data_IF_227505998126
#
_entry.id   IF_227505998126
#
_cell.length_a   1.000
_cell.length_b   1.000
_cell.length_c   1.000
_cell.angle_alpha   90.00
_cell.angle_beta   90.00
_cell.angle_gamma   90.00
#
_symmetry.space_group_name_H-M   'P 1'
#
loop_
_entity.id
_entity.type
_entity.pdbx_description
1 polymer ?
#
# COMPACT_ATOMS: atom_id res chain seq x y z
N UNK A 1 -4.39 5.81 -9.11
CA UNK A 1 -3.34 4.52 -8.40
C UNK A 1 -3.52 3.71 -9.25
N UNK A 2 -2.95 2.55 -9.65
CA UNK A 2 -3.24 1.20 -10.70
C UNK A 2 -3.46 0.56 -9.29
N UNK A 3 -4.58 -0.21 -9.09
CA UNK A 3 -5.20 -1.78 -8.36
C UNK A 3 -3.74 -2.32 -8.74
N UNK A 4 -3.59 -3.45 -7.59
CA UNK A 4 -2.66 -4.34 -7.96
C UNK A 4 -3.33 -5.38 -8.75
N UNK A 5 -2.47 -6.16 -9.36
CA UNK A 5 -2.97 -7.56 -10.18
C UNK A 5 -2.95 -8.68 -9.80
N UNK A 6 -3.75 -9.55 -10.05
CA UNK A 6 -4.04 -10.46 -9.49
C UNK A 6 -3.14 -11.77 -9.15
N UNK A 7 -2.08 -11.28 -9.78
CA UNK A 7 -0.85 -12.11 -9.45
C UNK A 7 0.08 -11.61 -8.67
N UNK A 8 0.00 -10.00 -8.53
CA UNK A 8 0.80 -9.38 -7.24
C UNK A 8 -0.07 -10.07 -5.97
N UNK A 9 -1.46 -9.38 -5.58
CA UNK A 9 -2.00 -10.03 -4.54
C UNK A 9 -2.28 -11.56 -4.45
N UNK A 10 -1.77 -12.34 -4.83
CA UNK A 10 -1.60 -13.80 -4.97
C UNK A 10 0.04 -13.75 -4.46
N UNK A 11 1.04 -13.02 -4.72
CA UNK A 11 2.07 -12.81 -4.17
C UNK A 11 2.48 -12.31 -2.75
N UNK A 12 1.27 -11.16 -2.42
CA UNK A 12 0.87 -10.75 -1.29
C UNK A 12 0.65 -11.73 0.04
N UNK A 13 -0.62 -12.46 -0.71
CA UNK A 13 -1.18 -13.54 0.09
C UNK A 13 0.23 -14.35 0.75
N UNK A 14 0.55 -15.37 -0.35
CA UNK A 14 1.80 -16.18 0.24
C UNK A 14 2.97 -15.72 0.85
N UNK A 15 3.51 -14.13 0.60
CA UNK A 15 4.60 -13.74 1.38
C UNK A 15 4.10 -13.29 3.13
N UNK A 16 2.57 -12.78 3.71
CA UNK A 16 2.39 -12.57 4.41
C UNK A 16 1.94 -13.53 5.04
N UNK A 17 1.50 -14.80 4.67
CA UNK A 17 1.01 -15.98 5.57
C UNK A 17 2.63 -16.95 5.69
N UNK A 18 3.56 -16.96 5.16
CA UNK A 18 4.96 -17.30 5.07
C UNK A 18 6.01 -16.31 6.93
N UNK A 19 5.54 -15.04 6.67
CA UNK A 19 6.08 -14.46 7.53
C UNK A 19 5.21 -14.36 8.75
N UNK A 20 3.98 -14.61 8.84
CA UNK A 20 3.13 -15.42 9.74
C UNK A 20 3.82 -16.28 10.54
N UNK A 21 3.98 -17.35 9.50
CA UNK A 21 4.40 -18.89 10.08
C UNK A 21 5.86 -18.75 10.57
N UNK A 22 6.35 -17.69 10.20
CA UNK A 22 8.57 -17.52 10.53
C UNK A 22 8.33 -17.26 11.29
N UNK A 23 8.03 -15.84 11.90
CA UNK A 23 8.18 -14.91 13.03
C UNK A 23 7.33 -15.14 14.32
N UNK A 24 5.94 -14.92 14.33
CA UNK A 24 5.42 -15.46 15.49
C UNK A 24 4.48 -16.92 15.24
N UNK A 25 5.31 -17.72 14.30
CA UNK A 25 4.90 -19.27 14.61
C UNK A 25 3.07 -19.56 14.41
N UNK A 26 2.32 -18.62 13.31
CA UNK A 26 1.35 -18.58 13.17
C UNK A 26 1.02 -20.01 12.24
N UNK A 27 -0.25 -20.65 12.44
CA UNK A 27 -0.36 -21.72 11.70
C UNK A 27 -0.61 -21.31 10.17
N UNK A 28 -0.45 -21.38 8.98
CA UNK A 28 -0.66 -20.79 7.63
C UNK A 28 -1.68 -21.22 7.45
N UNK A 29 -2.48 -22.79 8.07
CA UNK A 29 -3.49 -23.42 7.70
C UNK A 29 -5.02 -22.35 7.76
N UNK A 30 -4.54 -21.74 8.89
CA UNK A 30 -5.45 -20.87 9.59
C UNK A 30 -5.14 -19.42 9.31
N UNK A 31 -4.19 -19.12 8.97
CA UNK A 31 -4.21 -17.60 7.97
C UNK A 31 -5.20 -17.06 7.30
N UNK A 32 -5.56 -15.91 7.54
CA UNK A 32 -6.72 -15.33 7.00
C UNK A 32 -6.04 -14.34 6.51
N UNK A 33 -5.87 -13.47 4.67
CA UNK A 33 -5.38 -12.81 4.55
C UNK A 33 -6.40 -11.67 3.74
N UNK A 34 -6.80 -10.73 4.14
CA UNK A 34 -7.34 -9.62 3.48
C UNK A 34 -6.98 -8.60 2.87
N UNK A 35 -7.02 -8.19 1.32
CA UNK A 35 -6.20 -7.31 0.70
C UNK A 35 -7.41 -6.29 0.72
N UNK A 36 -7.29 -5.18 0.90
CA UNK A 36 -8.30 -3.57 0.63
C UNK A 36 -7.72 -2.81 -0.36
N UNK A 37 -8.31 -2.31 -1.35
CA UNK A 37 -7.60 -1.46 -1.98
C UNK A 37 -8.59 -0.43 -2.19
N UNK A 38 -7.76 1.05 -0.99
CA UNK A 38 -8.70 2.44 -1.05
C UNK A 38 -7.76 3.12 -1.91
N UNK A 39 -9.18 3.85 -2.75
CA UNK A 39 -8.60 4.84 -3.49
C UNK A 39 -7.74 6.07 -2.67
N UNK A 40 -6.68 6.79 -3.40
CA UNK A 40 -5.89 7.85 -2.72
C UNK A 40 -6.80 9.20 -2.52
N UNK A 41 -8.17 9.41 -2.78
CA UNK A 41 -8.88 10.51 -3.10
C UNK A 41 -9.90 9.98 -1.46
N UNK A 42 -9.84 9.08 -1.68
CA UNK A 42 -10.88 8.20 -0.11
C UNK A 42 -9.83 7.65 1.55
N UNK A 43 -8.69 8.17 0.69
CA UNK A 43 -7.38 7.90 2.34
C UNK A 43 -7.05 9.27 2.84
N UNK A 44 -6.94 9.79 3.92
CA UNK A 44 -6.71 11.19 4.28
C UNK A 44 -5.43 10.75 5.16
N UNK A 45 -4.14 11.65 5.19
CA UNK A 45 -3.58 12.06 6.31
C UNK A 45 -3.64 13.43 6.69
N UNK A 46 -3.63 14.07 7.92
CA UNK A 46 -3.26 15.40 8.63
C UNK A 46 -4.82 15.87 8.26
N UNK A 47 -5.51 15.55 7.65
CA UNK A 47 -6.92 16.16 7.34
C UNK A 47 -7.10 15.96 5.85
N UNK A 48 -5.94 16.12 4.67
CA UNK A 48 -5.73 16.21 3.34
C UNK A 48 -5.96 14.74 2.98
N UNK A 49 -6.64 14.64 1.27
CA UNK A 49 -6.24 13.33 0.83
C UNK A 49 -4.91 13.09 0.38
N UNK A 50 -4.62 11.62 -0.10
CA UNK A 50 -3.50 11.55 -0.35
C UNK A 50 -3.29 11.71 -1.88
N UNK A 51 -4.10 11.97 -2.73
CA UNK A 51 -4.27 12.90 -3.76
C UNK A 51 -3.19 13.90 -4.13
N UNK A 52 -3.81 14.91 -3.11
CA UNK A 52 -3.81 15.95 -2.72
C UNK A 52 -2.20 16.31 -2.21
N UNK A 53 -2.25 15.44 -1.33
CA UNK A 53 -0.51 15.34 -1.13
C UNK A 53 0.57 14.80 -1.65
N UNK A 54 0.22 14.18 -2.81
CA UNK A 54 1.06 14.00 -3.77
C UNK A 54 1.43 14.53 -5.14
N UNK A 55 0.19 15.14 -5.07
CA UNK A 55 0.09 16.23 -6.31
C UNK A 55 1.23 18.14 -5.52
N UNK A 56 0.91 17.96 -4.26
CA UNK A 56 1.92 18.91 -3.57
C UNK A 56 3.14 18.54 -3.56
N UNK A 57 3.66 17.55 -2.99
CA UNK A 57 5.37 16.62 -3.30
C UNK A 57 5.45 17.31 -4.48
N UNK A 58 5.31 16.37 -5.44
CA UNK A 58 6.06 17.11 -7.15
C UNK A 58 5.86 18.41 -7.37
N UNK A 59 5.02 19.02 -6.89
CA UNK A 59 5.14 20.69 -7.24
C UNK A 59 6.45 21.20 -6.41
N UNK A 60 6.65 20.90 -5.47
CA UNK A 60 7.64 21.40 -4.37
C UNK A 60 8.99 20.32 -4.94
N UNK A 61 9.22 19.22 -5.41
CA UNK A 61 9.96 18.80 -6.08
C UNK A 61 10.71 19.63 -7.25
N UNK A 62 9.75 19.94 -8.29
CA UNK A 62 10.26 20.87 -9.28
C UNK A 62 10.41 22.19 -9.08
N UNK A 63 9.98 22.81 -8.35
CA UNK A 63 10.49 24.22 -7.76
C UNK A 63 11.93 24.03 -7.20
N UNK A 64 11.99 22.94 -6.14
CA UNK A 64 13.62 22.87 -6.37
C UNK A 64 15.00 22.44 -7.69
N UNK A 65 14.46 21.65 -8.62
CA UNK A 65 15.47 21.34 -9.77
C UNK A 65 15.18 22.23 -10.66
N UNK A 66 14.70 23.42 -11.11
CA UNK A 66 14.32 24.26 -11.83
C UNK A 66 15.39 25.65 -11.76
N UNK A 67 16.24 25.35 -11.05
CA UNK A 67 17.65 26.41 -10.67
C UNK A 67 18.22 25.61 -11.71
#
# INVERSE_FOLDING_TARGET
MKSATLKQKAGLIKGATVLLADVPGKNPATTVVVIDEVDTDNWGIGGETVTHRRRQNREGISRLHGK
#
